data_IF_084213782305
#
_entry.id   IF_084213782305
#
_cell.length_a   1.000
_cell.length_b   1.000
_cell.length_c   1.000
_cell.angle_alpha   90.00
_cell.angle_beta   90.00
_cell.angle_gamma   90.00
#
_symmetry.space_group_name_H-M   'P 1'
#
loop_
_entity.id
_entity.type
_entity.pdbx_description
1 polymer ?
#
# COMPACT_ATOMS: atom_id res chain seq x y z
N UNK A 1 -24.76 -32.98 6.76
CA UNK A 1 -24.32 -31.61 6.60
C UNK A 1 -25.04 -31.20 6.12
N UNK A 2 -25.50 -29.59 6.60
CA UNK A 2 -26.34 -28.70 6.39
C UNK A 2 -25.71 -27.74 5.29
N UNK A 3 -26.58 -28.20 4.27
CA UNK A 3 -26.28 -27.51 2.85
C UNK A 3 -25.77 -26.12 2.60
N UNK A 4 -26.21 -25.45 3.75
CA UNK A 4 -25.93 -23.64 3.58
C UNK A 4 -23.89 -24.00 4.39
N UNK A 5 -23.95 -24.92 5.01
CA UNK A 5 -22.39 -24.86 5.58
C UNK A 5 -21.51 -25.04 4.56
N UNK A 6 -22.09 -26.64 3.48
CA UNK A 6 -21.43 -26.83 2.64
C UNK A 6 -21.52 -26.01 1.22
N UNK A 7 -22.48 -24.80 0.83
CA UNK A 7 -22.02 -24.26 0.02
C UNK A 7 -21.08 -22.96 0.32
N UNK A 8 -21.21 -22.91 1.98
CA UNK A 8 -20.14 -21.83 2.35
C UNK A 8 -18.40 -22.00 1.74
N UNK A 9 -18.78 -23.86 2.47
CA UNK A 9 -17.20 -24.11 2.42
C UNK A 9 -16.59 -24.29 1.10
N UNK A 10 -17.48 -24.56 0.12
CA UNK A 10 -17.43 -24.68 -1.42
C UNK A 10 -16.84 -23.01 -1.96
N UNK A 11 -17.97 -22.27 -1.58
CA UNK A 11 -17.45 -21.02 -1.74
C UNK A 11 -15.95 -20.43 -1.26
N UNK A 12 -15.58 -20.91 -0.24
CA UNK A 12 -14.06 -20.55 0.52
C UNK A 12 -12.81 -21.21 -0.40
N UNK A 13 -13.11 -22.71 -0.73
CA UNK A 13 -11.76 -23.30 -1.01
C UNK A 13 -11.76 -22.66 -2.29
N UNK A 14 -13.10 -22.56 -3.55
CA UNK A 14 -12.32 -21.99 -4.35
C UNK A 14 -12.09 -20.39 -4.28
N UNK A 15 -12.49 -19.91 -3.33
CA UNK A 15 -11.62 -18.59 -3.47
C UNK A 15 -10.03 -18.57 -2.46
N UNK A 16 -9.98 -19.49 -1.62
CA UNK A 16 -8.49 -20.02 -1.38
C UNK A 16 -7.79 -20.36 -2.52
N UNK A 17 -7.93 -21.23 -3.36
CA UNK A 17 -7.32 -21.90 -4.88
C UNK A 17 -7.51 -20.82 -5.64
N UNK A 18 -8.26 -19.59 -5.96
CA UNK A 18 -7.77 -18.39 -6.50
C UNK A 18 -6.81 -17.56 -5.89
N UNK A 19 -6.73 -16.99 -4.94
CA UNK A 19 -5.61 -16.65 -4.28
C UNK A 19 -4.51 -16.84 -3.97
N UNK A 20 -4.23 -18.95 -4.07
CA UNK A 20 -3.06 -19.11 -4.05
C UNK A 20 -2.02 -19.68 -5.33
N UNK A 21 -3.06 -19.11 -6.38
CA UNK A 21 -2.32 -18.64 -7.95
C UNK A 21 -1.85 -17.05 -8.00
N UNK A 22 -1.51 -16.26 -6.69
CA UNK A 22 -1.42 -14.88 -6.65
C UNK A 22 -0.02 -15.06 -6.38
N UNK A 23 1.17 -14.35 -7.02
CA UNK A 23 3.17 -14.47 -6.86
C UNK A 23 2.56 -14.09 -5.67
N UNK A 24 3.81 -14.33 -4.76
CA UNK A 24 4.02 -14.51 -2.89
C UNK A 24 4.43 -12.88 -3.14
N UNK A 25 3.61 -12.67 -2.00
CA UNK A 25 3.48 -11.17 -1.76
C UNK A 25 5.20 -10.95 -0.71
N UNK A 26 5.68 -9.70 -1.86
CA UNK A 26 7.48 -9.31 -1.29
C UNK A 26 6.79 -7.65 -1.06
N UNK A 27 7.06 -7.64 0.47
CA UNK A 27 6.40 -6.09 0.93
C UNK A 27 7.57 -5.17 0.32
N UNK A 28 8.88 -5.52 0.40
CA UNK A 28 9.78 -4.43 0.25
C UNK A 28 10.11 -4.20 -1.49
N UNK A 29 9.74 -5.08 -2.23
CA UNK A 29 9.74 -4.56 -3.98
C UNK A 29 8.30 -4.22 -3.72
N UNK A 30 7.43 -3.85 -3.76
CA UNK A 30 5.63 -3.21 -3.57
C UNK A 30 6.40 -1.81 -3.21
N UNK A 31 7.41 -1.64 -1.75
CA UNK A 31 7.27 -0.26 -1.47
C UNK A 31 8.30 0.49 -2.43
N UNK A 32 9.07 -0.13 -2.99
CA UNK A 32 9.97 0.33 -4.08
C UNK A 32 9.22 0.63 -5.28
N UNK A 33 8.55 -0.14 -5.90
CA UNK A 33 7.83 -0.13 -7.06
C UNK A 33 6.71 1.30 -7.00
N UNK A 34 6.09 1.41 -5.39
CA UNK A 34 5.60 2.79 -5.32
C UNK A 34 6.37 4.24 -5.26
N UNK A 35 7.69 3.94 -4.61
CA UNK A 35 8.65 5.08 -4.76
C UNK A 35 9.22 5.45 -6.21
N UNK A 36 9.62 4.42 -6.72
CA UNK A 36 9.71 4.58 -8.00
C UNK A 36 8.34 5.13 -9.17
N UNK A 37 7.40 4.95 -8.49
CA UNK A 37 6.11 5.17 -9.67
C UNK A 37 6.13 6.66 -9.08
N UNK A 38 6.26 6.95 -7.98
CA UNK A 38 5.99 8.43 -7.45
C UNK A 38 7.25 8.91 -8.21
N UNK A 39 8.57 8.41 -8.09
CA UNK A 39 9.50 9.29 -8.59
C UNK A 39 9.43 10.01 -10.01
N UNK A 40 9.40 8.67 -10.98
CA UNK A 40 8.80 8.80 -12.35
C UNK A 40 7.67 9.69 -12.70
N UNK A 41 6.78 9.93 -12.13
CA UNK A 41 5.61 10.37 -12.67
C UNK A 41 5.53 11.48 -12.60
N UNK A 42 5.90 12.11 -11.33
CA UNK A 42 5.84 13.60 -10.84
C UNK A 42 6.54 15.03 -11.66
N UNK A 43 6.14 15.62 -12.22
CA UNK A 43 6.89 16.85 -12.53
C UNK A 43 7.25 17.52 -11.39
N UNK A 44 8.53 17.28 -10.93
CA UNK A 44 9.21 17.87 -9.54
C UNK A 44 8.52 17.93 -7.91
N UNK A 45 6.91 17.61 -8.15
CA UNK A 45 6.88 18.28 -6.67
C UNK A 45 6.80 16.63 -6.02
N UNK A 46 6.62 15.16 -6.67
CA UNK A 46 6.84 14.41 -5.60
C UNK A 46 5.52 13.78 -4.87
N UNK A 47 4.69 14.04 -5.53
CA UNK A 47 3.41 13.76 -5.02
C UNK A 47 2.14 12.91 -6.15
N UNK A 48 2.20 11.96 -5.42
CA UNK A 48 0.98 11.26 -6.82
C UNK A 48 -0.41 10.86 -5.66
N UNK A 49 -1.50 10.93 -6.33
CA UNK A 49 -2.68 9.92 -5.76
C UNK A 49 -2.91 8.50 -5.91
N UNK A 50 -3.03 8.06 -4.96
CA UNK A 50 -3.15 6.57 -4.56
C UNK A 50 -3.80 6.00 -6.06
N UNK A 51 -4.82 6.35 -6.27
CA UNK A 51 -5.07 5.72 -7.72
C UNK A 51 -4.89 5.68 -8.67
N UNK A 52 -3.97 6.91 -9.18
CA UNK A 52 -2.69 6.47 -9.98
C UNK A 52 -1.62 5.36 -10.00
N UNK A 53 -1.05 5.47 -8.61
CA UNK A 53 -0.45 4.49 -8.29
C UNK A 53 -1.22 2.86 -8.66
N UNK A 54 -1.87 2.63 -8.27
CA UNK A 54 -2.80 1.55 -8.46
C UNK A 54 -3.73 1.58 -9.76
N UNK A 55 -3.69 2.59 -10.84
CA UNK A 55 -4.79 2.04 -11.70
C UNK A 55 -4.34 1.23 -12.73
N UNK A 56 -5.69 0.45 -12.93
CA UNK A 56 -5.83 -0.78 -13.79
C UNK A 56 -4.94 -1.98 -13.04
N UNK A 57 -4.94 -2.07 -11.76
CA UNK A 57 -4.72 -2.64 -10.69
C UNK A 57 -5.50 -4.06 -10.20
N UNK A 58 -5.51 -5.34 -10.63
CA UNK A 58 -6.26 -6.10 -9.46
C UNK A 58 -6.70 -5.66 -7.93
N UNK A 59 -7.92 -6.38 -7.21
CA UNK A 59 -8.05 -5.97 -6.31
C UNK A 59 -7.10 -6.31 -5.45
N UNK A 60 -6.41 -7.46 -5.58
CA UNK A 60 -5.45 -7.81 -4.81
C UNK A 60 -4.11 -6.60 -4.86
N UNK A 61 -4.08 -6.52 -5.74
CA UNK A 61 -2.73 -6.05 -6.00
C UNK A 61 -2.84 -4.57 -5.46
N UNK A 62 -4.17 -4.19 -5.49
CA UNK A 62 -4.50 -2.77 -4.96
C UNK A 62 -4.29 -2.85 -3.05
N UNK A 63 -4.64 -3.86 -2.43
CA UNK A 63 -4.09 -4.05 -1.02
C UNK A 63 -2.89 -4.39 -0.86
N UNK A 64 -2.88 -4.95 -1.70
CA UNK A 64 -1.09 -5.44 -0.89
C UNK A 64 -0.22 -3.69 -1.47
N UNK A 65 -0.49 -3.06 -2.53
CA UNK A 65 0.43 -1.51 -2.64
C UNK A 65 -0.34 -0.61 -1.70
N UNK A 66 -1.57 -1.25 -1.09
CA UNK A 66 -2.01 -0.22 0.37
C UNK A 66 -0.66 -0.35 1.65
N UNK A 67 -0.95 -1.91 1.72
CA UNK A 67 -0.49 -2.67 2.58
C UNK A 67 1.45 -2.48 3.00
N UNK A 68 1.92 -2.36 1.41
CA UNK A 68 3.39 -1.96 1.70
C UNK A 68 3.82 -0.43 1.49
N UNK A 69 2.72 0.00 1.09
CA UNK A 69 2.61 1.76 1.23
C UNK A 69 2.62 1.88 3.16
N UNK A 70 2.32 1.22 3.71
CA UNK A 70 2.24 1.40 5.28
C UNK A 70 3.85 1.73 5.72
N UNK A 71 4.65 1.16 5.29
CA UNK A 71 6.19 0.71 5.42
C UNK A 71 7.16 1.73 5.20
N UNK A 72 6.77 2.54 3.86
CA UNK A 72 7.67 3.98 3.59
C UNK A 72 7.32 4.92 4.36
N UNK A 73 5.69 5.02 4.58
CA UNK A 73 5.33 5.79 5.67
C UNK A 73 5.58 5.91 6.91
N UNK A 74 5.57 4.33 7.62
CA UNK A 74 6.23 4.67 8.84
C UNK A 74 7.70 5.21 8.61
N UNK A 75 8.32 4.71 7.80
CA UNK A 75 9.78 4.96 7.48
C UNK A 75 10.30 6.43 7.15
N UNK A 76 8.95 7.15 7.53
CA UNK A 76 9.27 8.98 6.71
C UNK A 76 9.88 8.92 5.44
N UNK A 77 10.05 8.05 4.67
CA UNK A 77 9.84 7.74 3.22
C UNK A 77 9.11 8.60 2.46
N UNK A 78 7.91 8.53 3.19
CA UNK A 78 6.41 9.31 2.36
C UNK A 78 5.46 9.56 3.14
N UNK A 79 4.83 10.52 2.84
CA UNK A 79 3.64 11.00 3.86
C UNK A 79 2.49 10.64 3.00
N UNK A 80 1.37 10.81 4.19
CA UNK A 80 0.14 10.60 3.49
C UNK A 80 -0.64 11.82 3.36
N UNK A 81 -0.80 12.42 2.40
CA UNK A 81 -1.95 13.70 2.56
C UNK A 81 -3.31 13.33 1.96
N UNK A 82 -3.80 13.45 3.31
CA UNK A 82 -5.80 13.31 3.23
C UNK A 82 -6.35 14.59 3.02
N UNK A 83 -6.02 15.63 2.53
CA UNK A 83 -6.48 17.17 2.58
C UNK A 83 -7.09 17.69 3.84
N UNK A 84 -8.01 18.57 3.99
CA UNK A 84 -8.29 18.80 5.29
C UNK A 84 -9.09 18.03 5.91
N UNK A 85 -8.89 18.03 7.57
CA UNK A 85 -9.04 17.22 8.77
C UNK A 85 -10.17 17.58 8.80
N UNK A 86 -11.75 17.41 8.03
CA UNK A 86 -12.91 17.23 8.91
C UNK A 86 -13.19 16.59 9.80
N UNK A 87 -14.09 16.69 11.00
CA UNK A 87 -13.91 15.64 11.58
C UNK A 87 -15.15 14.82 11.26
N UNK A 88 -15.21 14.16 10.00
CA UNK A 88 -16.29 13.34 9.08
C UNK A 88 -15.45 12.16 8.58
N UNK A 89 -15.90 10.87 8.91
CA UNK A 89 -15.56 10.01 8.70
C UNK A 89 -15.38 9.98 6.91
N UNK A 90 -14.52 9.96 6.01
CA UNK A 90 -14.26 10.35 4.40
C UNK A 90 -13.85 8.70 4.06
N UNK A 91 -14.67 7.83 3.08
CA UNK A 91 -14.17 6.86 2.54
C UNK A 91 -13.47 7.31 0.95
N UNK A 92 -12.18 7.63 1.32
CA UNK A 92 -11.50 6.97 -0.03
C UNK A 92 -12.05 5.98 -1.09
N UNK A 93 -11.80 6.72 -2.41
CA UNK A 93 -12.63 6.09 -4.06
C UNK A 93 -11.58 6.48 -4.72
N UNK A 94 -11.57 5.83 -6.00
CA UNK A 94 -10.79 6.68 -7.20
C UNK A 94 -11.10 8.20 -7.66
N UNK A 95 -12.42 8.42 -7.22
CA UNK A 95 -13.13 9.89 -7.36
C UNK A 95 -12.60 11.00 -6.32
N UNK A 96 -12.52 10.53 -5.03
CA UNK A 96 -11.76 10.83 -4.01
C UNK A 96 -10.74 10.66 -3.39
N UNK A 97 -8.96 10.34 -4.17
CA UNK A 97 -8.13 9.62 -3.56
C UNK A 97 -7.46 10.64 -2.24
N UNK A 98 -7.06 10.02 -1.85
CA UNK A 98 -6.18 10.37 -0.78
C UNK A 98 -4.57 10.67 -1.75
N UNK A 99 -3.61 11.30 -1.60
CA UNK A 99 -2.60 11.40 -2.23
C UNK A 99 -1.51 10.98 -1.05
N UNK A 100 -0.49 11.21 -1.94
CA UNK A 100 1.20 10.45 -1.55
C UNK A 100 2.00 11.15 -1.65
N UNK A 101 3.26 11.28 -0.82
CA UNK A 101 3.98 12.56 -1.11
C UNK A 101 5.52 12.04 -0.55
N UNK A 102 6.20 12.34 -1.51
CA UNK A 102 8.06 11.68 -0.81
C UNK A 102 8.75 13.05 0.39
N UNK A 103 9.23 12.24 1.13
CA UNK A 103 9.59 13.10 2.35
C UNK A 103 10.47 13.00 1.71
N UNK A 104 12.05 14.45 1.73
CA UNK A 104 12.85 14.42 0.87
C UNK A 104 13.96 13.63 1.07
N UNK A 105 15.05 12.98 0.02
CA UNK A 105 15.83 11.66 0.65
C UNK A 105 16.92 12.69 2.14
N UNK A 106 17.03 13.80 2.51
CA UNK A 106 17.50 13.99 3.38
C UNK A 106 17.44 13.61 5.07
N UNK A 107 16.36 12.37 5.29
CA UNK A 107 16.20 11.83 6.38
C UNK A 107 16.19 10.20 6.52
N UNK A 108 17.76 10.03 5.68
CA UNK A 108 17.83 8.42 5.51
C UNK A 108 18.42 8.26 6.44
N UNK A 109 19.48 8.82 7.48
CA UNK A 109 20.34 8.33 8.74
C UNK A 109 19.40 7.40 10.29
N UNK A 110 18.52 7.77 10.31
CA UNK A 110 17.85 7.62 11.82
C UNK A 110 17.35 6.40 11.61
N UNK A 111 16.98 5.40 10.72
CA UNK A 111 16.25 4.25 10.79
C UNK A 111 16.89 3.08 10.62
N UNK A 112 17.72 2.68 9.89
CA UNK A 112 19.39 2.11 10.02
C UNK A 112 19.77 2.21 11.43
N UNK A 113 20.38 3.54 12.11
CA UNK A 113 20.52 3.31 13.05
C UNK A 113 20.02 2.87 14.04
N UNK A 114 18.54 2.75 14.31
CA UNK A 114 18.37 2.25 15.40
C UNK A 114 17.39 0.43 15.29
N UNK A 115 17.64 0.05 14.70
CA UNK A 115 17.93 -1.30 14.30
C UNK A 115 19.50 -1.81 13.94
N UNK A 116 20.60 -1.09 13.64
CA UNK A 116 21.67 -1.46 13.95
C UNK A 116 22.25 -1.68 15.51
N UNK A 117 20.90 -0.82 16.84
CA UNK A 117 21.28 -0.87 18.27
C UNK A 117 21.15 -1.71 18.95
N UNK A 118 19.92 -2.82 18.27
CA UNK A 118 19.48 -3.98 19.04
C UNK A 118 19.93 -5.30 18.67
N UNK A 119 21.48 -5.16 18.45
CA UNK A 119 22.07 -6.53 18.51
C UNK A 119 22.72 -6.60 20.02
N UNK A 120 22.01 -7.18 21.19
CA UNK A 120 22.67 -7.75 22.63
C UNK A 120 21.93 -8.61 22.42
#
# INVERSE_FOLDING_TARGET
MDARVSTWKERIENALEEQDKNPPFDMGSYGEQILDTISSRTDSTGIASFSEIVCGRPKYEVARTFSALLQPVNGRSVDLDKGQTTNELVCYTAENPFHVRLIGLNQRPEIEARFAQKRV
#
